data_IF_006360504852
#
_entry.id   IF_006360504852
#
_cell.length_a   1.000
_cell.length_b   1.000
_cell.length_c   1.000
_cell.angle_alpha   90.00
_cell.angle_beta   90.00
_cell.angle_gamma   90.00
#
_symmetry.space_group_name_H-M   'P 1'
#
loop_
_entity.id
_entity.type
_entity.pdbx_description
1 polymer ?
#
# COMPACT_ATOMS: atom_id res chain seq x y z
N UNK A 1 33.10 -21.49 67.70
CA UNK A 1 32.92 -21.70 65.61
C UNK A 1 32.69 -20.41 64.91
N UNK A 2 33.54 -20.00 64.56
CA UNK A 2 33.65 -19.41 63.54
C UNK A 2 32.88 -19.09 61.87
N UNK A 3 31.73 -18.88 61.31
CA UNK A 3 31.17 -19.02 60.25
C UNK A 3 31.79 -18.24 59.23
N UNK A 4 32.66 -18.99 58.05
CA UNK A 4 33.43 -18.38 57.06
C UNK A 4 31.61 -18.23 56.12
N UNK A 5 31.47 -16.67 55.24
CA UNK A 5 30.94 -16.34 54.16
C UNK A 5 31.56 -16.25 53.17
N UNK A 6 31.05 -16.85 52.38
CA UNK A 6 31.64 -16.84 50.81
C UNK A 6 30.69 -15.70 50.48
N UNK A 7 31.01 -14.52 49.58
CA UNK A 7 29.91 -13.77 48.87
C UNK A 7 29.90 -14.39 47.64
N UNK A 8 29.03 -14.83 46.70
CA UNK A 8 28.48 -14.67 45.87
C UNK A 8 28.74 -13.87 44.66
N UNK A 9 29.34 -13.94 43.77
CA UNK A 9 29.87 -12.96 42.91
C UNK A 9 28.48 -13.02 41.86
N UNK A 10 27.68 -12.50 41.54
CA UNK A 10 26.64 -12.32 40.39
C UNK A 10 27.40 -11.66 39.19
N UNK A 11 27.30 -12.38 38.63
CA UNK A 11 27.83 -11.61 37.16
C UNK A 11 26.64 -11.50 36.20
N UNK A 12 26.03 -10.38 36.46
CA UNK A 12 24.78 -9.99 35.29
C UNK A 12 25.22 -9.41 33.95
N UNK A 13 25.11 -10.61 33.10
CA UNK A 13 24.98 -10.03 31.52
C UNK A 13 23.57 -9.85 30.98
N UNK A 14 24.07 -8.63 30.39
CA UNK A 14 23.53 -7.21 29.89
C UNK A 14 23.09 -7.71 28.32
N UNK A 15 22.15 -8.24 28.13
CA UNK A 15 21.83 -8.40 26.50
C UNK A 15 21.31 -7.27 26.12
N UNK A 16 22.33 -6.77 25.05
CA UNK A 16 21.72 -5.40 24.60
C UNK A 16 20.91 -5.92 23.42
N UNK A 17 19.46 -5.95 23.46
CA UNK A 17 18.87 -5.60 21.94
C UNK A 17 18.70 -4.61 21.70
N UNK A 18 19.13 -4.16 20.76
CA UNK A 18 19.26 -3.19 19.78
C UNK A 18 17.98 -3.38 18.74
N UNK A 19 16.74 -3.45 19.07
CA UNK A 19 15.71 -3.41 18.22
C UNK A 19 16.07 -2.22 16.78
N UNK A 20 15.60 -2.39 15.92
CA UNK A 20 16.18 -1.88 14.79
C UNK A 20 15.20 -0.88 14.90
N UNK A 21 15.57 0.60 14.68
CA UNK A 21 14.78 1.92 14.75
C UNK A 21 14.24 1.99 13.67
N UNK A 22 13.28 2.70 13.31
CA UNK A 22 12.21 2.45 12.20
C UNK A 22 11.89 4.22 11.89
N UNK A 23 12.89 5.02 10.78
CA UNK A 23 12.90 5.91 10.76
C UNK A 23 11.96 6.65 9.19
N UNK A 24 11.06 7.14 9.68
CA UNK A 24 9.97 7.77 8.69
C UNK A 24 10.76 8.70 8.16
N UNK A 25 11.30 8.92 6.01
CA UNK A 25 11.23 9.82 5.71
C UNK A 25 10.60 11.06 5.54
N UNK A 26 10.78 11.53 4.65
CA UNK A 26 9.72 13.05 4.50
C UNK A 26 8.50 12.34 3.66
N UNK A 27 7.01 13.12 4.12
CA UNK A 27 6.24 12.73 3.03
C UNK A 27 6.37 13.33 1.36
N UNK A 28 5.86 12.35 0.70
CA UNK A 28 5.77 13.45 -0.67
C UNK A 28 4.71 12.46 -1.36
N UNK A 29 3.85 13.39 -2.49
CA UNK A 29 3.06 12.96 -3.22
C UNK A 29 3.67 12.11 -4.03
N UNK A 30 3.46 10.57 -4.52
CA UNK A 30 3.13 9.68 -5.37
C UNK A 30 3.09 10.40 -6.66
N UNK A 31 2.32 11.36 -6.79
CA UNK A 31 1.87 12.14 -8.28
C UNK A 31 1.75 12.84 -7.38
N UNK A 32 2.07 14.43 -8.26
CA UNK A 32 1.80 16.07 -7.50
C UNK A 32 0.95 16.28 -8.96
N UNK A 33 -0.38 16.29 -8.79
CA UNK A 33 -1.84 16.74 -9.75
C UNK A 33 -3.00 18.11 -8.93
N UNK A 34 -2.88 18.88 -9.67
CA UNK A 34 -3.53 19.61 -9.20
C UNK A 34 -4.77 19.60 -9.39
N UNK A 35 -6.03 19.75 -8.43
CA UNK A 35 -7.20 19.53 -8.73
C UNK A 35 -8.43 18.71 -8.80
N UNK A 36 -7.26 17.43 -8.28
CA UNK A 36 -7.54 15.73 -8.18
C UNK A 36 -7.80 15.29 -6.91
N UNK A 37 -8.56 15.05 -6.29
CA UNK A 37 -8.47 14.17 -4.84
C UNK A 37 -7.65 12.69 -5.26
N UNK A 38 -6.91 12.27 -4.46
CA UNK A 38 -6.63 10.63 -4.64
C UNK A 38 -6.88 10.40 -3.56
N UNK A 39 -7.67 9.04 -3.19
CA UNK A 39 -8.63 8.60 -2.33
C UNK A 39 -8.52 7.00 -2.11
N UNK A 40 -8.18 6.45 -1.22
CA UNK A 40 -8.79 5.57 -0.74
C UNK A 40 -6.99 4.50 -1.30
N UNK A 41 -5.97 4.70 -1.04
CA UNK A 41 -4.95 4.00 -1.66
C UNK A 41 -5.01 2.32 -0.97
N UNK A 42 -4.77 1.80 -1.95
CA UNK A 42 -4.31 0.14 -1.44
C UNK A 42 -3.01 -0.45 -2.23
N UNK A 43 -2.09 -1.33 -1.95
CA UNK A 43 -0.98 -1.31 -2.01
C UNK A 43 -0.63 -2.96 -2.05
N UNK A 44 0.20 -3.78 -2.69
CA UNK A 44 0.85 -4.92 -2.49
C UNK A 44 2.30 -5.46 -2.74
N UNK A 45 3.11 -5.99 -2.45
CA UNK A 45 4.35 -6.49 -3.45
C UNK A 45 3.88 -7.73 -3.85
N UNK A 46 4.81 -7.88 -4.64
CA UNK A 46 5.16 -9.13 -5.82
C UNK A 46 6.44 -9.93 -4.84
N UNK A 47 6.84 -11.37 -5.76
CA UNK A 47 7.74 -11.93 -5.47
C UNK A 47 9.12 -10.74 -5.76
N UNK A 48 9.29 -10.26 -6.86
CA UNK A 48 10.83 -9.59 -6.77
C UNK A 48 11.11 -8.31 -6.11
N UNK A 49 9.64 -7.91 -5.47
CA UNK A 49 10.37 -6.38 -4.30
C UNK A 49 9.32 -5.25 -5.36
N UNK A 50 8.60 -5.53 -6.37
CA UNK A 50 8.15 -4.36 -7.00
C UNK A 50 6.50 -3.90 -6.03
N UNK A 51 6.41 -3.13 -5.52
CA UNK A 51 5.50 -2.51 -4.83
C UNK A 51 4.10 -1.91 -6.28
N UNK A 52 3.17 -2.39 -5.79
CA UNK A 52 2.02 -2.10 -6.68
C UNK A 52 1.29 -1.34 -5.40
N UNK A 53 0.59 -0.11 -6.87
CA UNK A 53 -0.47 0.66 -6.09
C UNK A 53 -1.52 0.74 -6.41
N UNK A 54 -2.20 0.96 -5.71
CA UNK A 54 -4.14 1.48 -6.54
C UNK A 54 -4.73 2.72 -5.87
N UNK A 55 -5.43 3.40 -6.33
CA UNK A 55 -5.90 4.56 -5.88
C UNK A 55 -7.26 4.78 -6.53
N UNK A 56 -8.06 5.72 -6.23
CA UNK A 56 -9.07 5.88 -6.67
C UNK A 56 -8.61 7.59 -6.84
N UNK A 57 -8.91 7.99 -8.32
CA UNK A 57 -8.61 9.10 -8.93
C UNK A 57 -10.20 9.88 -9.35
N UNK A 58 -10.08 11.35 -8.43
CA UNK A 58 -11.28 11.87 -8.67
C UNK A 58 -11.14 13.00 -9.23
N UNK A 59 -11.20 13.70 -10.16
CA UNK A 59 -11.52 14.99 -11.15
C UNK A 59 -12.58 15.79 -11.47
N UNK A 60 -13.13 16.73 -10.46
CA UNK A 60 -14.30 16.79 -10.15
C UNK A 60 -15.47 15.78 -10.01
N UNK A 61 -16.62 15.56 -10.25
CA UNK A 61 -17.09 14.78 -9.66
C UNK A 61 -16.89 13.19 -10.71
N UNK A 62 -16.27 13.14 -11.40
CA UNK A 62 -15.58 11.95 -12.01
C UNK A 62 -14.38 10.92 -11.37
N UNK A 63 -14.96 9.87 -11.00
CA UNK A 63 -14.16 9.04 -10.30
C UNK A 63 -13.42 7.59 -10.98
N UNK A 64 -12.03 7.12 -10.87
CA UNK A 64 -12.04 6.38 -12.01
C UNK A 64 -10.64 5.71 -10.59
N UNK A 65 -10.06 4.16 -11.22
CA UNK A 65 -9.30 3.54 -10.10
C UNK A 65 -7.89 3.55 -11.17
N UNK A 66 -6.71 4.13 -10.60
CA UNK A 66 -5.55 4.30 -11.45
C UNK A 66 -4.44 3.20 -10.44
N UNK A 67 -3.46 3.42 -11.10
CA UNK A 67 -2.65 2.15 -10.86
C UNK A 67 -1.06 2.65 -11.37
N UNK A 68 -0.36 2.77 -10.21
CA UNK A 68 1.18 2.86 -10.39
C UNK A 68 2.27 1.91 -9.79
N UNK A 69 3.24 1.69 -9.93
CA UNK A 69 4.67 0.79 -9.67
C UNK A 69 5.67 1.45 -8.93
N UNK A 70 6.45 0.68 -8.34
CA UNK A 70 7.50 0.83 -7.76
C UNK A 70 8.77 0.08 -7.98
N UNK A 71 9.63 0.07 -8.74
CA UNK A 71 10.74 -0.93 -8.74
C UNK A 71 12.04 -0.97 -8.04
N UNK A 72 11.87 -0.02 -7.43
CA UNK A 72 13.06 0.86 -6.87
C UNK A 72 12.60 1.32 -4.92
N UNK A 73 11.98 0.01 -4.43
CA UNK A 73 11.72 0.11 -2.76
C UNK A 73 10.81 1.11 -2.22
N UNK A 74 9.89 2.00 -3.46
CA UNK A 74 8.98 3.15 -3.12
C UNK A 74 9.70 4.33 -2.83
N UNK A 75 11.05 4.62 -3.86
CA UNK A 75 12.14 5.62 -3.90
C UNK A 75 11.34 6.45 -5.36
N UNK A 76 10.86 5.71 -6.35
CA UNK A 76 10.46 6.71 -7.38
C UNK A 76 9.21 5.72 -8.08
N UNK A 77 8.10 5.90 -8.74
CA UNK A 77 7.28 5.59 -9.23
C UNK A 77 6.46 5.76 -10.88
N UNK A 78 6.32 4.73 -11.52
CA UNK A 78 6.04 4.77 -12.45
C UNK A 78 4.64 5.81 -13.18
N UNK A 79 4.46 6.32 -14.47
CA UNK A 79 3.13 7.24 -14.52
C UNK A 79 2.53 6.69 -14.61
N UNK A 80 1.31 7.20 -13.59
CA UNK A 80 0.01 6.42 -13.53
C UNK A 80 -0.88 5.74 -14.84
N UNK A 81 -1.63 5.02 -14.48
CA UNK A 81 -2.19 4.55 -15.40
C UNK A 81 -4.14 3.79 -15.34
N UNK A 82 -5.08 4.76 -15.55
CA UNK A 82 -6.01 4.37 -15.39
C UNK A 82 -6.66 3.02 -16.03
N UNK A 83 -6.76 1.90 -14.85
CA UNK A 83 -7.14 0.34 -15.04
C UNK A 83 -8.67 0.16 -15.76
N UNK A 84 -9.37 1.07 -14.84
CA UNK A 84 -11.00 1.42 -15.16
C UNK A 84 -11.20 1.21 -16.85
N UNK A 85 -12.05 -0.13 -17.49
CA UNK A 85 -12.58 0.04 -19.02
C UNK A 85 -13.62 1.59 -19.19
N UNK A 86 -14.79 1.76 -18.44
CA UNK A 86 -15.18 2.33 -18.28
C UNK A 86 -14.66 3.74 -17.71
N UNK A 87 -15.41 5.23 -18.06
CA UNK A 87 -15.01 6.01 -17.59
C UNK A 87 -15.83 6.52 -16.59
N UNK A 88 -15.67 7.22 -15.04
CA UNK A 88 -16.96 7.89 -14.36
C UNK A 88 -18.20 7.03 -13.91
N UNK A 89 -17.60 5.66 -13.90
CA UNK A 89 -18.34 4.74 -13.67
C UNK A 89 -18.16 3.91 -12.61
N UNK A 90 -16.75 4.72 -11.43
CA UNK A 90 -16.04 4.06 -10.52
C UNK A 90 -17.29 4.76 -9.42
N UNK A 91 -17.18 3.56 -8.10
CA UNK A 91 -18.00 4.33 -7.15
C UNK A 91 -17.43 3.87 -6.67
N UNK A 92 -16.69 4.82 -5.44
CA UNK A 92 -16.32 4.58 -3.85
C UNK A 92 -16.12 5.38 -2.58
N UNK A 93 -16.39 4.46 -1.29
CA UNK A 93 -16.95 5.17 -0.21
C UNK A 93 -15.81 5.20 0.40
N UNK A 94 -15.42 5.61 2.08
CA UNK A 94 -14.56 5.58 2.90
C UNK A 94 -14.07 4.29 3.34
N UNK A 95 -14.92 3.10 3.23
CA UNK A 95 -14.40 1.88 3.52
C UNK A 95 -14.27 1.03 1.93
N UNK A 96 -14.89 1.73 0.86
CA UNK A 96 -14.45 0.58 -0.41
C UNK A 96 -14.28 1.15 -1.68
N UNK A 97 -12.56 1.62 -1.25
CA UNK A 97 -11.56 1.82 -2.02
C UNK A 97 -11.06 0.25 -2.76
N UNK A 98 -10.56 0.47 -4.19
CA UNK A 98 -9.75 -0.37 -4.79
C UNK A 98 -8.91 -1.33 -3.79
N UNK A 99 -9.09 -2.81 -4.16
CA UNK A 99 -7.95 -3.63 -3.64
C UNK A 99 -7.22 -4.04 -4.41
N UNK A 100 -6.01 -4.44 -4.44
CA UNK A 100 -5.05 -5.07 -5.16
C UNK A 100 -4.49 -6.31 -4.81
N UNK A 101 -4.09 -7.19 -5.61
CA UNK A 101 -3.70 -8.67 -4.83
C UNK A 101 -2.80 -9.12 -5.97
N UNK A 102 -1.96 -10.15 -5.91
CA UNK A 102 -0.90 -10.56 -7.01
C UNK A 102 -0.69 -12.03 -7.12
N UNK A 103 -1.09 -12.61 -7.71
CA UNK A 103 -1.26 -14.55 -8.41
C UNK A 103 -0.36 -14.29 -9.33
N UNK A 104 1.30 -14.85 -9.25
CA UNK A 104 2.20 -15.02 -9.40
C UNK A 104 2.23 -13.49 -10.38
N UNK A 105 2.64 -13.30 -11.62
CA UNK A 105 3.27 -12.26 -12.26
C UNK A 105 1.81 -11.58 -12.74
N UNK A 106 0.38 -11.82 -12.38
CA UNK A 106 -0.84 -11.11 -12.48
C UNK A 106 -1.30 -10.61 -11.46
N UNK A 107 -1.37 -9.08 -11.77
CA UNK A 107 -1.94 -8.07 -11.01
C UNK A 107 -2.89 -8.03 -11.23
N UNK A 108 -3.93 -8.21 -10.45
CA UNK A 108 -5.47 -8.55 -10.23
C UNK A 108 -6.02 -7.34 -8.88
N UNK A 109 -6.85 -6.21 -9.46
CA UNK A 109 -7.44 -5.04 -8.78
C UNK A 109 -9.16 -5.40 -9.33
N UNK A 110 -10.15 -5.15 -7.95
CA UNK A 110 -11.01 -5.25 -7.77
C UNK A 110 -11.59 -4.12 -7.15
N UNK A 111 -12.56 -3.11 -7.41
CA UNK A 111 -13.67 -1.89 -7.57
C UNK A 111 -14.91 -2.39 -7.35
N UNK A 112 -15.60 -1.24 -7.35
CA UNK A 112 -16.99 -0.93 -7.04
C UNK A 112 -17.02 -0.01 -8.43
N UNK A 113 -18.09 -0.29 -9.13
CA UNK A 113 -18.46 0.13 -10.92
C UNK A 113 -20.11 0.06 -10.80
N UNK A 114 -20.38 1.17 -11.31
CA UNK A 114 -22.15 1.30 -11.37
C UNK A 114 -22.61 1.04 -12.87
N UNK A 115 -21.35 1.10 -13.96
CA UNK A 115 -21.81 1.45 -15.34
C UNK A 115 -23.22 0.64 -16.31
N UNK A 116 -23.47 0.17 -15.29
CA UNK A 116 -25.28 -0.99 -15.32
C UNK A 116 -26.52 -0.20 -15.00
N UNK A 117 -25.96 0.82 -14.29
CA UNK A 117 -27.22 1.32 -13.38
C UNK A 117 -27.46 1.07 -11.87
N UNK A 118 -26.57 -0.21 -11.79
CA UNK A 118 -26.50 -0.73 -10.48
C UNK A 118 -24.90 -0.91 -10.17
N UNK A 119 -24.33 -0.29 -8.75
CA UNK A 119 -23.15 -0.58 -8.06
C UNK A 119 -23.27 -2.34 -8.17
N UNK A 120 -21.80 -2.48 -9.14
CA UNK A 120 -21.58 -3.82 -9.13
C UNK A 120 -19.75 -3.83 -8.65
N UNK A 121 -19.33 -5.47 -8.30
CA UNK A 121 -18.11 -4.89 -8.25
C UNK A 121 -17.09 -6.22 -9.55
N UNK A 122 -16.47 -5.30 -10.09
CA UNK A 122 -15.50 -5.41 -11.30
C UNK A 122 -14.46 -6.09 -11.00
N UNK A 123 -13.60 -6.67 -11.89
CA UNK A 123 -12.17 -6.95 -11.33
C UNK A 123 -11.52 -6.58 -13.47
N UNK A 124 -10.13 -5.87 -12.80
CA UNK A 124 -9.26 -5.94 -13.95
C UNK A 124 -7.97 -6.76 -13.43
N UNK A 125 -7.73 -7.32 -14.69
CA UNK A 125 -5.93 -8.20 -14.54
C UNK A 125 -5.52 -8.08 -15.42
N UNK A 126 -4.02 -7.61 -15.01
CA UNK A 126 -3.26 -7.16 -15.73
C UNK A 126 -2.97 -8.68 -16.91
N UNK A 127 -2.77 -8.37 -17.95
CA UNK A 127 -2.36 -9.04 -19.47
C UNK A 127 -0.69 -9.11 -19.30
#
# INVERSE_FOLDING_TARGET
MRKLIIPAIFVFTIVLNAQPSFEFGQNYQIISVNNVNQKFPYAAFDSNGTLHLVWVHQSGGNLNVYYAQSIDEGYSYSDPVRINSHVHTVVAYIQAGPKIAIRGDEIVVVFMDDRTGYTSVYVNVST
#
